data_IF_756864068456
#
_entry.id   IF_756864068456
#
_cell.length_a   1.000
_cell.length_b   1.000
_cell.length_c   1.000
_cell.angle_alpha   90.00
_cell.angle_beta   90.00
_cell.angle_gamma   90.00
#
_symmetry.space_group_name_H-M   'P 1'
#
loop_
_entity.id
_entity.type
_entity.pdbx_description
1 polymer ?
#
# COMPACT_ATOMS: atom_id res chain seq x y z
N UNK A 1 6.45 4.59 -16.58
CA UNK A 1 6.52 5.58 -15.72
C UNK A 1 7.14 6.46 -14.83
N UNK A 2 7.40 8.05 -14.81
CA UNK A 2 7.90 8.85 -14.77
C UNK A 2 7.30 9.50 -13.03
N UNK A 3 8.23 9.47 -12.22
CA UNK A 3 7.57 10.15 -10.77
C UNK A 3 8.38 11.83 -10.72
N UNK A 4 7.11 12.66 -11.33
CA UNK A 4 6.98 13.61 -11.69
C UNK A 4 8.08 14.41 -10.52
N UNK A 5 9.44 15.37 -11.03
CA UNK A 5 10.69 15.76 -9.46
C UNK A 5 11.91 14.39 -9.40
N UNK A 6 11.26 13.41 -9.65
CA UNK A 6 12.56 12.72 -9.60
C UNK A 6 13.82 12.38 -10.41
N UNK A 7 14.89 12.61 -10.04
CA UNK A 7 15.87 12.32 -11.30
C UNK A 7 16.56 10.67 -11.15
N UNK A 8 15.66 10.29 -12.00
CA UNK A 8 15.75 8.43 -11.76
C UNK A 8 17.29 7.93 -12.51
N UNK A 9 18.08 8.56 -12.90
CA UNK A 9 19.33 8.59 -13.16
C UNK A 9 20.12 8.39 -11.72
N UNK A 10 19.59 9.17 -10.96
CA UNK A 10 20.81 9.47 -9.66
C UNK A 10 20.10 8.80 -8.43
N UNK A 11 20.35 7.77 -8.15
CA UNK A 11 19.93 7.05 -6.85
C UNK A 11 20.07 7.46 -5.29
N UNK A 12 21.24 8.84 -5.44
CA UNK A 12 21.33 9.45 -4.10
C UNK A 12 20.13 10.34 -4.11
N UNK A 13 19.07 10.92 -5.31
CA UNK A 13 18.37 12.21 -5.32
C UNK A 13 17.23 11.70 -4.98
N UNK A 14 17.09 9.81 -5.92
CA UNK A 14 15.70 9.59 -5.84
C UNK A 14 15.46 8.88 -3.93
N UNK A 15 16.25 8.06 -3.39
CA UNK A 15 16.20 7.98 -2.14
C UNK A 15 16.13 9.20 -0.93
N UNK A 16 16.85 10.12 -1.26
CA UNK A 16 16.49 11.18 -0.62
C UNK A 16 15.07 12.11 -0.59
N UNK A 17 14.93 12.31 -1.92
CA UNK A 17 13.16 12.45 -2.07
C UNK A 17 12.39 11.08 -1.24
N UNK A 18 12.31 10.04 -1.54
CA UNK A 18 11.71 9.16 -0.92
C UNK A 18 11.44 9.16 0.51
N UNK A 19 12.88 9.46 0.85
CA UNK A 19 12.96 9.64 2.56
C UNK A 19 12.14 10.74 3.21
N UNK A 20 12.22 11.63 2.46
CA UNK A 20 11.27 13.19 2.77
C UNK A 20 9.46 12.59 2.83
N UNK A 21 9.61 12.16 1.64
CA UNK A 21 7.94 11.60 1.06
C UNK A 21 7.84 11.06 2.31
N UNK A 22 7.99 9.65 2.13
CA UNK A 22 7.93 9.10 3.38
C UNK A 22 7.64 8.94 4.98
N UNK A 23 8.67 9.78 5.25
CA UNK A 23 8.64 10.75 6.89
C UNK A 23 7.71 11.32 6.83
N UNK A 24 7.26 12.30 6.14
CA UNK A 24 6.00 12.88 6.07
C UNK A 24 4.63 12.54 6.11
N UNK A 25 4.88 11.50 5.30
CA UNK A 25 3.28 10.54 5.18
C UNK A 25 3.39 9.41 6.36
N UNK A 26 4.45 9.48 7.28
CA UNK A 26 4.28 8.86 8.01
C UNK A 26 4.02 9.18 9.83
N UNK A 27 4.90 10.39 9.87
CA UNK A 27 4.56 11.58 10.95
C UNK A 27 2.73 11.92 10.58
N UNK A 28 1.92 12.01 9.37
CA UNK A 28 0.88 12.71 9.77
C UNK A 28 -0.37 11.16 9.71
N UNK A 29 -0.07 10.19 9.36
CA UNK A 29 -0.34 8.75 9.90
C UNK A 29 0.05 8.58 11.47
N UNK A 30 0.94 8.73 12.29
CA UNK A 30 1.26 8.55 13.38
C UNK A 30 0.36 9.50 14.51
N UNK A 31 -0.01 10.83 13.68
CA UNK A 31 -0.49 11.58 14.12
C UNK A 31 -2.22 11.74 14.02
N UNK A 32 -2.17 10.98 13.35
CA UNK A 32 -4.12 10.52 13.05
C UNK A 32 -4.49 8.97 13.91
N UNK A 33 -3.38 8.45 14.80
CA UNK A 33 -3.65 7.48 15.64
C UNK A 33 -4.25 5.99 14.71
N UNK A 34 -3.69 4.84 15.56
CA UNK A 34 -3.77 3.86 14.78
C UNK A 34 -5.30 3.36 14.05
N UNK A 35 -7.05 4.03 15.62
CA UNK A 35 -7.80 4.08 14.67
C UNK A 35 -8.47 4.49 13.09
N UNK A 36 -7.27 5.73 12.93
CA UNK A 36 -7.57 6.36 11.18
C UNK A 36 -6.53 5.84 10.48
N UNK A 37 -5.53 5.49 10.83
CA UNK A 37 -4.21 4.73 9.72
C UNK A 37 -3.45 3.49 10.13
N UNK A 38 -3.38 2.97 9.43
CA UNK A 38 -2.95 1.59 9.79
C UNK A 38 -1.35 1.55 8.56
N UNK A 39 -0.40 1.45 9.31
CA UNK A 39 1.00 0.91 8.46
C UNK A 39 1.31 -0.02 8.13
N UNK A 40 1.42 -0.53 6.84
CA UNK A 40 1.19 -2.20 6.03
C UNK A 40 2.50 -1.75 5.49
N UNK A 41 3.48 -3.32 5.80
CA UNK A 41 5.07 -2.93 5.12
C UNK A 41 4.95 -4.04 4.26
N UNK A 42 5.03 -3.52 2.90
CA UNK A 42 5.49 -4.40 1.70
C UNK A 42 5.40 -5.43 1.95
N UNK A 43 7.08 -5.61 2.47
CA UNK A 43 7.40 -7.10 2.61
C UNK A 43 6.80 -7.85 3.62
N UNK A 44 5.98 -7.62 4.67
CA UNK A 44 4.88 -8.31 5.68
C UNK A 44 3.76 -8.85 4.81
N UNK A 45 3.54 -7.93 3.70
CA UNK A 45 2.30 -8.40 2.61
C UNK A 45 2.46 -9.23 2.35
N UNK A 46 3.61 -9.43 1.10
CA UNK A 46 4.12 -10.14 0.50
C UNK A 46 4.46 -11.84 0.70
N UNK A 47 5.12 -11.68 2.24
CA UNK A 47 5.73 -13.01 2.95
C UNK A 47 4.34 -13.43 3.60
N UNK A 48 3.47 -13.00 4.01
CA UNK A 48 1.94 -13.39 4.69
C UNK A 48 0.82 -12.71 4.27
N UNK A 49 0.18 -12.79 3.06
CA UNK A 49 -0.78 -11.95 2.34
C UNK A 49 -1.71 -12.37 3.56
N UNK A 50 -1.98 -13.60 3.98
CA UNK A 50 -3.40 -13.55 4.44
C UNK A 50 -2.88 -12.90 6.06
N UNK A 51 -2.34 -13.17 6.56
CA UNK A 51 -2.19 -12.61 7.90
C UNK A 51 -2.50 -10.92 8.05
N UNK A 52 -1.65 -10.75 6.61
CA UNK A 52 -1.74 -8.95 6.65
C UNK A 52 -3.05 -8.61 6.20
N UNK A 53 -4.07 -9.39 5.46
CA UNK A 53 -5.04 -8.80 4.76
C UNK A 53 -6.14 -8.87 5.93
N UNK A 54 -6.16 -9.83 6.20
CA UNK A 54 -6.84 -10.39 7.69
C UNK A 54 -6.93 -8.60 8.64
N UNK A 55 -5.58 -8.45 9.16
CA UNK A 55 -5.19 -7.66 9.64
C UNK A 55 -6.07 -5.81 9.25
N UNK A 56 -6.26 -6.26 7.70
CA UNK A 56 -6.20 -4.98 6.59
C UNK A 56 -7.85 -4.53 7.08
N UNK A 57 -8.58 -5.84 6.95
CA UNK A 57 -9.88 -5.85 6.88
C UNK A 57 -10.31 -5.46 8.36
N UNK A 58 -9.86 -6.55 8.92
CA UNK A 58 -10.24 -5.89 10.37
C UNK A 58 -10.02 -4.27 11.19
N UNK A 59 -8.81 -3.81 10.32
CA UNK A 59 -9.12 -2.56 10.92
C UNK A 59 -9.97 -1.79 10.06
N UNK A 60 -10.65 -2.10 9.24
CA UNK A 60 -11.66 -1.05 7.98
C UNK A 60 -13.13 -1.46 8.54
N UNK A 61 -13.07 -2.40 9.55
CA UNK A 61 -14.48 -3.31 9.61
C UNK A 61 -14.92 -3.46 8.57
N UNK A 62 -14.07 -4.43 7.96
CA UNK A 62 -14.81 -5.21 6.98
C UNK A 62 -14.83 -7.20 6.75
N UNK A 63 -16.14 -8.02 6.56
CA UNK A 63 -15.98 -9.00 6.59
C UNK A 63 -14.57 -9.59 5.72
N UNK A 64 -14.15 -10.74 6.15
CA UNK A 64 -12.92 -11.31 5.71
C UNK A 64 -14.09 -12.20 4.02
N UNK A 65 -13.29 -11.95 3.11
CA UNK A 65 -13.35 -13.22 1.94
C UNK A 65 -12.05 -13.32 1.21
N UNK A 66 -12.32 -14.52 0.96
CA UNK A 66 -11.06 -15.09 0.25
C UNK A 66 -10.34 -15.06 -0.87
N UNK A 67 -11.41 -13.82 -1.81
CA UNK A 67 -10.74 -12.67 -3.05
C UNK A 67 -9.92 -12.23 -2.66
N UNK A 68 -9.82 -11.58 -1.49
CA UNK A 68 -8.64 -10.59 -1.38
C UNK A 68 -7.03 -11.33 -1.88
N UNK A 69 -7.18 -12.52 -1.58
CA UNK A 69 -5.89 -13.37 -1.98
C UNK A 69 -5.75 -13.58 -3.85
N UNK A 70 -6.85 -13.31 -4.29
CA UNK A 70 -7.03 -13.91 -5.80
C UNK A 70 -7.39 -12.47 -6.88
N UNK A 71 -6.58 -11.32 -6.40
CA UNK A 71 -7.44 -10.38 -6.96
C UNK A 71 -6.87 -10.55 -8.38
N UNK A 72 -5.88 -11.08 -8.91
CA UNK A 72 -5.72 -11.55 -10.33
C UNK A 72 -6.57 -12.12 -10.81
N UNK A 73 -7.83 -12.43 -10.63
CA UNK A 73 -9.08 -13.09 -11.26
C UNK A 73 -9.46 -12.48 -11.54
N UNK A 74 -10.12 -10.81 -10.80
CA UNK A 74 -10.22 -10.11 -11.12
C UNK A 74 -10.39 -8.74 -12.25
N UNK A 75 -9.41 -8.96 -12.60
CA UNK A 75 -8.66 -7.36 -13.35
C UNK A 75 -9.37 -7.63 -15.01
N UNK A 76 -9.40 -6.53 -15.48
CA UNK A 76 -10.69 -6.49 -16.34
C UNK A 76 -12.02 -7.15 -16.38
N UNK A 77 -12.33 -7.58 -15.40
CA UNK A 77 -13.63 -8.34 -15.05
C UNK A 77 -14.70 -7.30 -15.16
N UNK A 78 -15.99 -7.66 -15.15
CA UNK A 78 -17.39 -6.77 -14.72
C UNK A 78 -17.07 -6.11 -12.98
N UNK A 79 -17.23 -4.96 -12.65
CA UNK A 79 -16.53 -4.43 -11.55
C UNK A 79 -15.54 -4.59 -10.83
N UNK A 80 -14.44 -5.21 -11.51
CA UNK A 80 -13.35 -5.52 -11.24
C UNK A 80 -12.26 -4.39 -11.64
N UNK A 81 -10.92 -4.15 -11.20
CA UNK A 81 -9.91 -3.43 -11.69
C UNK A 81 -9.46 -3.24 -13.47
N UNK A 82 -9.79 -2.13 -14.14
CA UNK A 82 -9.33 -2.45 -15.14
C UNK A 82 -7.58 -1.52 -15.31
N UNK A 83 -6.85 -2.82 -16.10
CA UNK A 83 -5.57 -1.98 -16.01
C UNK A 83 -5.22 -1.46 -17.37
N UNK A 84 -5.00 -0.26 -17.50
CA UNK A 84 -4.76 0.03 -18.70
C UNK A 84 -3.09 0.65 -19.43
#
# INVERSE_FOLDING_TARGET
VTITGFDLSSYRQCLTKWNHAVELMYQQCKALGPSRCLLVKYESLVLAPEATLRRVLAFLHLQWSDTVLHHERYINQPNGVALS
#
